data_IF_493498820924
#
_entry.id   IF_493498820924
#
_cell.length_a   1.000
_cell.length_b   1.000
_cell.length_c   1.000
_cell.angle_alpha   90.00
_cell.angle_beta   90.00
_cell.angle_gamma   90.00
#
_symmetry.space_group_name_H-M   'P 1'
#
loop_
_entity.id
_entity.type
_entity.pdbx_description
1 polymer ?
#
# COMPACT_ATOMS: atom_id res chain seq x y z
N UNK A 1 -7.54 3.48 -14.84
CA UNK A 1 -6.51 3.10 -15.23
C UNK A 1 -6.44 3.05 -16.30
N UNK A 2 -5.21 3.25 -17.60
CA UNK A 2 -4.97 2.54 -18.70
C UNK A 2 -4.26 1.05 -18.56
N UNK A 3 -4.62 0.16 -19.09
CA UNK A 3 -4.09 -1.60 -19.02
C UNK A 3 -2.61 -1.25 -18.62
N UNK A 4 -1.99 -0.62 -19.96
CA UNK A 4 -0.32 -0.24 -19.69
C UNK A 4 0.22 0.43 -18.70
N UNK A 5 -0.68 0.97 -17.93
CA UNK A 5 -0.09 1.92 -16.63
C UNK A 5 -0.18 0.83 -15.61
N UNK A 6 -1.34 -0.10 -15.55
CA UNK A 6 -1.65 -1.02 -14.08
C UNK A 6 -0.14 -1.87 -14.03
N UNK A 7 0.84 -2.17 -14.55
CA UNK A 7 1.86 -3.28 -14.02
C UNK A 7 2.96 -2.07 -13.15
N UNK A 8 2.72 -0.69 -13.77
CA UNK A 8 3.61 0.50 -12.95
C UNK A 8 2.63 1.07 -11.86
N UNK A 9 1.60 0.45 -11.25
CA UNK A 9 0.96 0.88 -10.62
C UNK A 9 1.26 -0.27 -9.19
N UNK A 10 1.42 0.49 -7.80
CA UNK A 10 1.50 -0.27 -6.42
C UNK A 10 -0.02 -0.89 -6.37
N UNK A 11 0.03 -1.92 -5.67
CA UNK A 11 -1.04 -2.69 -5.12
C UNK A 11 -1.74 -1.87 -4.35
N UNK A 12 -1.07 -0.99 -3.35
CA UNK A 12 -1.69 -0.26 -1.99
C UNK A 12 -2.90 0.69 -3.49
N UNK A 13 -2.20 1.23 -3.96
CA UNK A 13 -2.80 2.30 -4.96
C UNK A 13 -4.09 1.60 -5.47
N UNK A 14 -3.80 0.66 -5.99
CA UNK A 14 -5.08 -0.25 -6.60
C UNK A 14 -6.25 -0.56 -5.20
N UNK A 15 -6.11 -1.41 -4.21
CA UNK A 15 -6.71 -1.34 -3.51
C UNK A 15 -7.24 -0.45 -2.55
N UNK A 16 -6.56 0.74 -2.56
CA UNK A 16 -7.10 2.01 -2.20
C UNK A 16 -8.49 2.21 -2.78
N UNK A 17 -7.90 2.51 -4.43
CA UNK A 17 -9.24 2.74 -4.86
C UNK A 17 -10.57 2.08 -5.09
N UNK A 18 -10.30 0.76 -4.84
CA UNK A 18 -11.48 -0.07 -5.00
C UNK A 18 -12.24 0.16 -3.76
N UNK A 19 -11.55 0.37 -1.99
CA UNK A 19 -12.08 -0.04 -0.93
C UNK A 19 -12.77 1.72 -1.06
N UNK A 20 -12.27 2.50 -1.64
CA UNK A 20 -12.94 4.15 -1.78
C UNK A 20 -13.98 4.27 -2.82
N UNK A 21 -14.05 3.48 -3.94
CA UNK A 21 -15.37 3.05 -5.06
C UNK A 21 -16.42 2.65 -3.98
N UNK A 22 -16.15 1.50 -3.73
CA UNK A 22 -17.36 0.65 -2.70
C UNK A 22 -17.84 1.58 -1.65
N UNK A 23 -16.43 2.35 -0.98
CA UNK A 23 -17.03 3.32 -0.09
C UNK A 23 -18.12 4.50 -0.25
N UNK A 24 -17.60 5.41 -1.41
CA UNK A 24 -18.48 6.10 -2.06
C UNK A 24 -19.75 5.82 -2.59
N UNK A 25 -19.85 4.25 -3.04
CA UNK A 25 -21.28 3.54 -3.31
C UNK A 25 -22.14 3.24 -2.33
N UNK A 26 -21.91 2.85 -1.33
CA UNK A 26 -21.91 2.73 -0.14
C UNK A 26 -22.76 3.84 0.60
N UNK A 27 -22.18 5.04 0.59
CA UNK A 27 -22.20 6.79 1.02
C UNK A 27 -23.70 7.11 0.28
N UNK A 28 -23.39 6.43 -0.86
CA UNK A 28 -24.61 7.60 -2.48
C UNK A 28 -25.94 6.39 -1.85
N UNK A 29 -26.10 5.81 -1.48
CA UNK A 29 -27.11 4.82 -1.10
C UNK A 29 -27.67 5.59 0.61
N UNK A 30 -26.88 5.78 1.01
CA UNK A 30 -27.30 6.32 2.43
C UNK A 30 -27.68 7.74 2.78
N UNK A 31 -27.23 8.33 1.49
CA UNK A 31 -27.18 10.21 1.46
C UNK A 31 -27.84 10.48 0.71
N UNK A 32 -28.91 9.65 -0.01
CA UNK A 32 -29.48 10.27 -0.98
C UNK A 32 -28.47 10.88 -2.45
N UNK A 33 -27.71 10.26 -2.28
CA UNK A 33 -26.53 11.18 -3.12
C UNK A 33 -25.95 12.46 -3.70
N UNK A 34 -25.84 12.83 -2.44
CA UNK A 34 -25.18 14.19 -2.41
C UNK A 34 -24.31 14.61 -1.48
N UNK A 35 -22.80 14.06 -1.75
CA UNK A 35 -21.60 14.70 -1.23
C UNK A 35 -21.32 15.30 -1.96
N UNK A 36 -21.02 16.77 -1.31
CA UNK A 36 -19.99 17.57 -1.86
C UNK A 36 -18.70 17.48 -2.13
N UNK A 37 -18.40 17.20 -3.68
CA UNK A 37 -17.03 16.78 -3.89
C UNK A 37 -15.67 18.13 -3.27
N UNK A 38 -15.99 19.04 -3.21
CA UNK A 38 -15.37 20.37 -3.03
C UNK A 38 -15.34 20.19 -1.79
N UNK A 39 -16.28 19.58 -0.52
CA UNK A 39 -15.81 19.61 0.91
C UNK A 39 -15.60 18.01 1.42
N UNK A 40 -15.13 17.45 0.16
CA UNK A 40 -14.46 16.11 0.60
C UNK A 40 -13.30 16.02 0.45
N UNK A 41 -12.76 15.78 1.57
CA UNK A 41 -11.29 15.48 1.66
C UNK A 41 -11.05 13.84 1.20
N UNK A 42 -9.39 13.56 1.73
CA UNK A 42 -8.83 12.18 1.42
C UNK A 42 -7.57 12.07 2.34
N UNK A 43 -8.41 11.19 3.43
CA UNK A 43 -6.78 11.80 4.67
C UNK A 43 -6.76 10.04 5.18
N UNK A 44 -5.48 9.39 4.51
CA UNK A 44 -5.07 7.80 4.64
C UNK A 44 -4.18 7.68 5.75
N UNK A 45 -4.26 6.49 6.04
CA UNK A 45 -3.06 5.80 6.89
C UNK A 45 -2.10 4.90 5.94
N UNK A 46 -0.68 5.28 5.37
CA UNK A 46 -0.11 4.55 4.41
C UNK A 46 1.13 4.51 5.47
N UNK A 47 1.30 3.37 5.94
CA UNK A 47 2.91 2.52 6.60
C UNK A 47 4.02 2.78 5.50
N UNK A 48 5.03 2.91 5.92
CA UNK A 48 5.69 2.67 4.70
C UNK A 48 6.44 3.08 3.40
N UNK A 49 6.98 2.83 2.62
CA UNK A 49 7.05 2.78 1.42
C UNK A 49 6.26 1.60 0.77
N UNK A 50 6.27 2.09 -0.57
CA UNK A 50 4.98 0.90 -1.20
C UNK A 50 5.86 -0.30 -1.86
N UNK A 51 5.27 -1.66 -1.96
CA UNK A 51 6.11 -2.55 -2.22
C UNK A 51 6.60 -2.33 -3.79
N UNK A 52 5.93 -1.66 -4.63
CA UNK A 52 7.16 -1.26 -5.96
C UNK A 52 8.12 -0.68 -5.99
N UNK A 53 8.08 -0.18 -5.22
CA UNK A 53 9.68 0.38 -4.96
C UNK A 53 10.64 -0.46 -4.62
N UNK A 54 10.53 -1.55 -3.74
CA UNK A 54 11.63 -2.76 -3.35
C UNK A 54 12.09 -3.68 -4.54
N UNK A 55 10.95 -3.71 -5.61
CA UNK A 55 10.70 -4.52 -7.00
C UNK A 55 11.34 -3.43 -7.72
N UNK A 56 11.07 -1.87 -7.94
CA UNK A 56 11.81 -1.23 -9.00
C UNK A 56 13.11 -1.34 -8.64
N UNK A 57 13.78 -0.47 -7.48
CA UNK A 57 15.02 -1.22 -7.47
C UNK A 57 15.79 -1.95 -7.10
N UNK A 58 15.28 -3.28 -7.16
CA UNK A 58 15.77 -4.30 -7.52
C UNK A 58 16.50 -4.08 -8.56
N UNK A 59 15.58 -3.66 -9.79
CA UNK A 59 15.84 -3.94 -11.37
C UNK A 59 17.27 -3.24 -11.28
N UNK A 60 17.62 -1.73 -10.81
CA UNK A 60 18.32 -1.15 -10.80
C UNK A 60 19.93 -1.93 -10.30
N UNK A 61 19.60 -2.67 -9.41
CA UNK A 61 21.36 -3.09 -9.29
C UNK A 61 21.54 -3.98 -10.72
N UNK A 62 21.09 -4.46 -11.71
CA UNK A 62 21.55 -5.08 -13.36
C UNK A 62 23.10 -4.34 -13.18
N UNK A 63 23.88 -3.46 -12.94
CA UNK A 63 24.52 -3.33 -13.45
C UNK A 63 25.89 -4.02 -12.39
N UNK A 64 25.56 -4.09 -10.64
CA UNK A 64 26.42 -4.75 -10.27
C UNK A 64 26.17 -6.82 -10.58
N UNK A 65 25.10 -7.05 -10.93
CA UNK A 65 24.73 -8.20 -11.11
C UNK A 65 25.84 -8.67 -12.58
N UNK A 66 25.74 -7.30 -13.55
CA UNK A 66 27.00 -7.88 -14.69
C UNK A 66 27.96 -7.95 -14.54
N UNK A 67 28.81 -6.83 -13.66
CA UNK A 67 30.12 -6.81 -13.33
C UNK A 67 30.57 -7.69 -12.34
N UNK A 68 29.66 -8.68 -11.49
CA UNK A 68 30.12 -9.52 -10.73
C UNK A 68 30.28 -11.29 -11.49
N UNK A 69 29.18 -10.91 -12.61
CA UNK A 69 29.32 -12.40 -13.38
C UNK A 69 30.70 -12.42 -14.62
N UNK A 70 31.02 -10.97 -15.12
CA UNK A 70 32.22 -10.92 -15.58
C UNK A 70 33.39 -10.92 -14.57
N UNK A 71 33.56 -10.13 -13.30
CA UNK A 71 34.80 -10.64 -13.05
C UNK A 71 34.71 -12.43 -12.35
N UNK A 72 33.53 -13.29 -12.54
CA UNK A 72 33.92 -14.35 -12.27
C UNK A 72 34.15 -15.39 -13.18
N UNK A 73 34.51 -14.53 -14.65
CA UNK A 73 35.00 -15.03 -16.03
C UNK A 73 33.98 -15.72 -16.81
N UNK A 74 32.60 -15.59 -16.84
CA UNK A 74 31.17 -15.60 -17.40
C UNK A 74 32.01 -15.72 -18.99
N UNK A 75 31.37 -16.32 -19.71
CA UNK A 75 31.38 -15.43 -21.11
C UNK A 75 30.10 -14.31 -21.09
N UNK A 76 30.48 -13.49 -22.29
CA UNK A 76 29.70 -12.50 -22.57
C UNK A 76 27.87 -12.54 -22.62
N UNK A 77 28.42 -13.71 -23.24
CA UNK A 77 26.79 -14.15 -24.05
C UNK A 77 25.37 -14.69 -23.20
N UNK A 78 26.37 -15.50 -21.78
CA UNK A 78 26.05 -16.01 -20.55
C UNK A 78 25.60 -14.83 -19.23
N UNK A 79 26.74 -13.94 -19.74
CA UNK A 79 26.36 -12.78 -18.65
C UNK A 79 25.02 -11.57 -19.11
N UNK A 80 25.15 -11.08 -20.36
CA UNK A 80 23.97 -10.75 -20.98
C UNK A 80 22.47 -11.87 -20.86
N UNK A 81 22.53 -13.16 -21.03
CA UNK A 81 21.49 -13.79 -20.90
C UNK A 81 20.96 -13.85 -19.87
N UNK A 82 21.79 -14.24 -18.55
CA UNK A 82 21.40 -14.32 -17.01
C UNK A 82 20.87 -13.12 -16.61
N UNK A 83 21.78 -11.96 -17.01
CA UNK A 83 21.62 -10.48 -16.59
C UNK A 83 19.79 -10.25 -16.99
N UNK A 84 19.22 -10.22 -18.07
CA UNK A 84 18.45 -10.16 -18.75
C UNK A 84 17.18 -11.00 -18.19
N UNK A 85 17.51 -12.42 -17.86
CA UNK A 85 16.44 -12.72 -17.29
C UNK A 85 16.31 -12.92 -15.72
N UNK A 86 17.11 -12.24 -14.51
CA UNK A 86 16.93 -12.15 -13.96
C UNK A 86 16.13 -10.43 -14.26
N UNK A 87 16.49 -9.59 -14.75
CA UNK A 87 15.62 -8.21 -14.76
C UNK A 87 14.33 -8.55 -15.80
N UNK A 88 13.56 -9.29 -16.59
CA UNK A 88 12.80 -10.23 -16.83
C UNK A 88 11.63 -10.39 -15.51
N UNK A 89 12.09 -10.49 -14.43
CA UNK A 89 11.61 -11.09 -13.22
C UNK A 89 10.58 -9.67 -12.68
N UNK A 90 11.27 -8.60 -13.06
CA UNK A 90 10.87 -7.07 -12.47
C UNK A 90 9.93 -6.33 -14.19
N UNK A 91 8.64 -5.75 -13.31
CA UNK A 91 8.37 -4.81 -14.65
C UNK A 91 8.97 -3.74 -15.35
N UNK A 92 9.15 -3.87 -16.47
CA UNK A 92 9.91 -2.42 -16.77
C UNK A 92 9.69 -1.31 -16.33
N UNK A 93 10.44 -0.02 -16.01
CA UNK A 93 10.67 1.29 -16.12
C UNK A 93 9.39 2.01 -17.34
N UNK A 94 8.63 2.55 -16.80
CA UNK A 94 7.29 3.27 -17.53
C UNK A 94 7.23 4.60 -16.76
N UNK A 95 6.90 5.54 -17.73
CA UNK A 95 6.17 6.70 -17.04
C UNK A 95 5.16 6.83 -15.80
N UNK A 96 4.54 5.51 -16.18
CA UNK A 96 3.37 5.39 -14.66
C UNK A 96 4.13 4.84 -13.51
N UNK A 97 5.44 4.58 -13.62
CA UNK A 97 6.28 3.79 -12.44
C UNK A 97 6.30 4.96 -11.38
N UNK A 98 6.66 6.01 -11.79
CA UNK A 98 7.31 7.11 -10.53
C UNK A 98 6.05 7.80 -9.88
N UNK A 99 5.22 7.77 -10.19
CA UNK A 99 3.69 7.87 -10.18
C UNK A 99 3.61 6.66 -8.94
N UNK A 100 3.38 5.40 -9.22
CA UNK A 100 3.11 3.99 -8.66
C UNK A 100 3.69 3.88 -7.62
N UNK A 101 5.00 4.46 -7.86
CA UNK A 101 6.09 4.28 -6.07
C UNK A 101 5.69 5.06 -5.13
N UNK A 102 4.78 5.95 -5.07
CA UNK A 102 4.74 7.30 -4.80
C UNK A 102 3.51 7.01 -3.41
N UNK A 103 3.39 7.03 -2.35
CA UNK A 103 2.62 6.77 -1.19
C UNK A 103 1.95 7.37 -1.39
N UNK A 104 2.23 9.02 -1.04
CA UNK A 104 1.33 10.11 -1.22
C UNK A 104 0.26 9.77 -2.16
N UNK A 105 0.68 9.36 -3.20
CA UNK A 105 -0.18 9.32 -4.82
C UNK A 105 -1.46 8.47 -4.53
N UNK A 106 -1.73 7.67 -3.39
CA UNK A 106 -2.64 6.85 -3.11
C UNK A 106 -3.80 7.74 -2.99
N UNK A 107 -3.90 8.67 -2.00
CA UNK A 107 -5.00 9.81 -1.54
C UNK A 107 -4.95 10.57 -2.95
N UNK A 108 -3.76 11.03 -3.82
CA UNK A 108 -3.84 12.08 -5.05
C UNK A 108 -5.00 11.21 -6.13
N UNK A 109 -4.72 9.64 -6.09
CA UNK A 109 -5.10 9.17 -7.29
C UNK A 109 -6.68 9.08 -7.34
N UNK A 110 -6.97 8.84 -5.54
CA UNK A 110 -8.68 8.39 -5.14
C UNK A 110 -9.22 9.92 -5.06
N UNK A 111 -8.87 11.06 -4.98
CA UNK A 111 -8.96 12.37 -5.23
C UNK A 111 -9.79 12.64 -6.47
N UNK A 112 -8.57 12.53 -7.65
CA UNK A 112 -8.58 12.54 -9.45
C UNK A 112 -9.39 11.86 -10.00
N UNK A 113 -9.57 10.26 -9.35
CA UNK A 113 -10.40 9.21 -9.75
C UNK A 113 -11.81 10.01 -9.41
N UNK A 114 -12.62 10.55 -8.32
CA UNK A 114 -13.25 10.65 -8.06
C UNK A 114 -14.30 11.71 -8.39
N UNK A 115 -13.43 13.07 -8.43
CA UNK A 115 -13.03 14.18 -8.80
C UNK A 115 -13.52 15.02 -6.99
N UNK A 116 -13.19 14.13 -6.03
CA UNK A 116 -12.92 15.14 -5.06
C UNK A 116 -12.10 16.14 -4.65
N UNK A 117 -12.22 17.48 -4.41
CA UNK A 117 -11.20 18.66 -4.72
C UNK A 117 -11.06 19.29 -3.22
N UNK A 118 -11.37 18.31 -1.98
CA UNK A 118 -10.98 18.77 -0.81
C UNK A 118 -9.45 18.09 -0.19
N UNK A 119 -8.89 18.59 0.55
CA UNK A 119 -7.69 18.37 0.84
C UNK A 119 -7.39 16.82 0.99
N UNK A 120 -6.38 16.30 0.25
CA UNK A 120 -5.98 14.75 0.41
C UNK A 120 -4.41 14.56 0.38
N UNK A 121 -4.41 13.90 1.49
CA UNK A 121 -2.73 13.48 1.96
C UNK A 121 -2.79 12.00 2.87
N UNK A 122 -1.33 11.77 2.85
CA UNK A 122 -1.36 10.22 3.90
C UNK A 122 -0.89 10.78 4.53
N UNK A 123 -0.37 9.87 6.19
CA UNK A 123 0.06 9.94 7.23
C UNK A 123 0.39 8.39 7.57
N UNK A 124 1.79 8.61 8.28
CA UNK A 124 2.69 7.42 8.66
C UNK A 124 2.76 7.75 10.40
N UNK A 125 2.40 6.68 10.87
CA UNK A 125 2.10 6.45 12.52
C UNK A 125 2.36 4.98 12.75
N UNK A 126 3.51 3.99 11.71
CA UNK A 126 3.55 2.76 11.53
C UNK A 126 2.14 2.30 11.74
N UNK A 127 2.07 1.14 12.52
CA UNK A 127 0.73 0.27 12.91
C UNK A 127 -0.43 1.39 13.72
N UNK A 128 -0.23 2.58 13.97
CA UNK A 128 -1.28 3.95 14.06
C UNK A 128 -1.57 4.11 13.15
N UNK A 129 -1.28 3.85 11.64
CA UNK A 129 -1.46 5.49 10.94
C UNK A 129 -2.53 5.08 10.36
N UNK A 130 -4.11 4.33 10.72
CA UNK A 130 -5.23 4.09 10.06
C UNK A 130 -5.82 5.11 11.30
N UNK A 131 -5.24 4.97 12.76
CA UNK A 131 -6.05 5.83 13.80
C UNK A 131 -5.44 7.26 13.62
N UNK A 132 -4.40 7.45 13.50
CA UNK A 132 -3.57 9.12 13.50
C UNK A 132 -4.33 9.52 11.68
N UNK A 133 -4.76 8.90 10.71
CA UNK A 133 -5.68 9.70 9.91
C UNK A 133 -7.02 9.83 10.94
N UNK A 134 -7.74 8.78 11.36
CA UNK A 134 -9.00 8.87 11.73
C UNK A 134 -9.08 10.40 12.66
N UNK A 135 -7.80 10.37 13.84
CA UNK A 135 -8.11 11.31 14.36
C UNK A 135 -8.20 12.75 13.57
N UNK A 136 -7.05 12.87 12.43
CA UNK A 136 -7.01 13.85 11.95
C UNK A 136 -8.19 14.38 10.79
N UNK A 137 -9.01 13.31 10.46
CA UNK A 137 -10.06 13.20 10.29
C UNK A 137 -11.38 14.46 10.89
N UNK A 138 -11.58 13.96 11.71
CA UNK A 138 -11.89 14.23 13.02
C UNK A 138 -11.94 15.88 13.15
N UNK A 139 -10.11 16.27 13.38
CA UNK A 139 -10.63 17.67 13.67
C UNK A 139 -10.85 18.34 12.56
N UNK A 140 -10.60 17.91 10.87
CA UNK A 140 -10.68 18.48 9.74
C UNK A 140 -12.58 18.80 10.09
N UNK A 141 -13.60 17.48 10.17
CA UNK A 141 -14.64 17.92 10.21
C UNK A 141 -15.13 18.65 11.18
N UNK A 142 -14.41 18.83 12.28
CA UNK A 142 -15.07 19.66 13.39
C UNK A 142 -14.59 21.12 13.46
N UNK A 143 -13.36 21.07 12.74
CA UNK A 143 -12.86 22.48 12.10
C UNK A 143 -13.99 23.32 11.33
N UNK A 144 -14.53 22.18 10.65
CA UNK A 144 -15.44 22.95 8.95
C UNK A 144 -14.57 23.18 8.40
N UNK A 145 -13.42 22.87 7.85
CA UNK A 145 -12.46 22.59 7.12
C UNK A 145 -12.60 21.78 5.66
N UNK A 146 -13.82 20.75 6.20
CA UNK A 146 -14.27 19.22 5.57
C UNK A 146 -15.68 19.34 6.17
N UNK A 147 -16.37 18.63 5.04
CA UNK A 147 -17.96 18.26 5.25
C UNK A 147 -18.00 16.70 5.29
N UNK A 148 -17.17 16.18 4.54
CA UNK A 148 -16.82 14.91 4.42
C UNK A 148 -15.45 14.32 4.26
N UNK A 149 -14.79 13.44 5.47
CA UNK A 149 -13.29 13.09 4.98
C UNK A 149 -13.74 11.43 5.03
N UNK A 150 -13.03 10.70 3.68
CA UNK A 150 -12.98 9.54 3.76
C UNK A 150 -11.41 8.99 3.79
N UNK A 151 -11.43 8.19 5.10
CA UNK A 151 -10.76 8.47 5.49
C UNK A 151 -10.22 6.28 6.30
N UNK A 152 -9.36 6.37 6.51
CA UNK A 152 -8.82 4.48 6.81
C UNK A 152 -7.08 4.33 6.34
N UNK A 153 -6.82 3.14 6.65
CA UNK A 153 -5.37 2.74 6.08
C UNK A 153 -5.26 1.59 5.04
N UNK A 154 -3.84 1.73 4.21
CA UNK A 154 -3.47 0.26 3.09
C UNK A 154 -2.17 0.27 3.62
N UNK A 155 -2.13 -0.78 3.75
CA UNK A 155 -0.90 -1.74 3.57
C UNK A 155 -1.05 -2.85 3.01
N UNK A 156 0.01 -2.94 1.76
CA UNK A 156 -0.34 -3.86 0.97
C UNK A 156 1.47 -4.33 0.73
N UNK A 157 2.79 -4.05 1.50
CA UNK A 157 3.63 -4.46 1.94
C UNK A 157 3.67 -5.21 2.29
N UNK A 158 4.02 -6.34 1.63
CA UNK A 158 4.14 -7.52 1.76
C UNK A 158 5.43 -8.47 1.44
N UNK A 159 6.88 -7.51 1.30
CA UNK A 159 7.77 -8.30 0.62
C UNK A 159 8.70 -9.27 1.70
N UNK A 160 9.62 -9.28 1.00
CA UNK A 160 11.19 -10.35 1.93
C UNK A 160 11.85 -8.98 2.83
N UNK A 161 12.20 -7.89 2.32
CA UNK A 161 13.03 -7.10 2.54
C UNK A 161 12.17 -6.30 4.24
N UNK A 162 11.06 -6.33 4.34
CA UNK A 162 10.17 -6.37 5.68
C UNK A 162 9.60 -7.06 6.37
N UNK A 163 9.90 -8.43 6.28
CA UNK A 163 9.74 -9.35 6.77
C UNK A 163 11.23 -9.93 7.38
N UNK A 164 12.34 -10.02 6.74
CA UNK A 164 13.97 -9.68 7.37
C UNK A 164 13.92 -8.94 8.44
N UNK A 165 13.30 -7.65 8.20
CA UNK A 165 13.55 -6.49 9.16
C UNK A 165 13.03 -6.91 10.87
N UNK A 166 11.69 -7.76 10.45
CA UNK A 166 11.17 -7.89 11.66
C UNK A 166 11.64 -9.83 11.75
N UNK A 167 12.22 -10.10 10.81
CA UNK A 167 12.99 -11.55 12.42
C UNK A 167 14.40 -11.06 12.55
N UNK A 168 14.71 -10.19 12.56
CA UNK A 168 15.83 -9.69 13.02
C UNK A 168 15.66 -9.36 14.23
N UNK A 169 14.34 -8.85 14.30
CA UNK A 169 13.84 -7.85 15.84
C UNK A 169 12.99 -9.11 16.00
N UNK A 170 13.14 -9.70 17.20
CA UNK A 170 11.79 -11.04 17.94
C UNK A 170 10.65 -10.60 17.98
N UNK A 171 10.02 -9.80 16.91
CA UNK A 171 8.94 -9.38 17.39
C UNK A 171 7.83 -10.40 16.16
N UNK A 172 8.24 -10.98 15.51
CA UNK A 172 7.64 -11.98 14.81
C UNK A 172 7.22 -13.50 15.47
N UNK A 173 5.91 -14.04 15.70
CA UNK A 173 5.70 -15.30 16.24
C UNK A 173 6.09 -16.37 15.56
N UNK A 174 6.98 -17.08 16.24
CA UNK A 174 7.80 -18.46 15.90
C UNK A 174 6.74 -19.51 15.45
N UNK A 175 5.42 -19.35 16.20
CA UNK A 175 4.64 -20.63 15.94
C UNK A 175 3.55 -20.11 14.90
N UNK A 176 3.25 -19.20 14.25
CA UNK A 176 2.51 -18.77 13.42
C UNK A 176 1.06 -18.39 13.69
N UNK A 177 0.97 -18.04 14.83
CA UNK A 177 -0.28 -17.59 15.49
C UNK A 177 0.16 -16.09 16.04
N UNK A 178 -1.27 -14.95 16.03
CA UNK A 178 -1.29 -14.51 16.88
C UNK A 178 -2.13 -14.41 18.24
N UNK A 179 -1.47 -14.63 19.16
CA UNK A 179 -1.89 -14.78 20.62
C UNK A 179 -1.77 -13.72 21.21
N UNK A 180 -3.04 -12.58 21.19
CA UNK A 180 -2.64 -11.51 22.20
C UNK A 180 -3.46 -11.63 23.34
N UNK A 181 -2.94 -11.56 24.33
CA UNK A 181 -3.37 -11.56 25.72
C UNK A 181 -2.87 -12.92 26.46
N UNK A 182 -2.58 -14.00 25.59
CA UNK A 182 -2.41 -15.23 25.92
C UNK A 182 -0.47 -15.97 26.71
N UNK A 183 -0.76 -16.58 27.94
CA UNK A 183 0.45 -16.89 28.48
C UNK A 183 1.33 -17.64 27.09
N UNK A 184 0.58 -18.00 26.01
CA UNK A 184 1.51 -18.83 25.04
C UNK A 184 1.78 -17.89 24.09
N UNK A 185 2.11 -16.60 23.91
CA UNK A 185 2.35 -15.32 23.26
C UNK A 185 3.54 -15.23 22.67
N UNK A 186 4.02 -15.52 21.33
CA UNK A 186 5.41 -15.81 21.17
C UNK A 186 5.99 -14.39 20.44
N UNK A 187 4.40 -13.65 19.86
CA UNK A 187 4.89 -13.18 18.69
C UNK A 187 3.28 -12.44 18.01
N UNK A 188 3.61 -11.58 17.00
CA UNK A 188 2.51 -11.40 16.00
C UNK A 188 2.48 -11.61 14.60
N UNK A 189 1.77 -11.42 13.78
CA UNK A 189 1.75 -12.34 12.60
C UNK A 189 1.77 -11.20 11.49
N UNK A 190 2.29 -11.13 10.41
CA UNK A 190 2.18 -10.46 9.21
C UNK A 190 1.11 -11.26 8.71
N UNK A 191 -0.01 -10.23 8.12
CA UNK A 191 -0.82 -10.37 7.19
C UNK A 191 -0.35 -11.00 6.20
N UNK A 192 -0.82 -11.95 5.46
CA UNK A 192 -0.06 -12.71 3.96
C UNK A 192 1.08 -13.50 4.04
N UNK A 193 1.45 -14.31 5.40
CA UNK A 193 2.17 -15.10 5.44
C UNK A 193 2.10 -16.25 5.45
N UNK A 194 2.25 -16.60 3.90
CA UNK A 194 1.47 -18.51 3.02
C UNK A 194 2.58 -19.55 4.00
N UNK A 195 1.72 -19.79 5.28
CA UNK A 195 1.89 -21.01 5.65
C UNK A 195 1.01 -22.16 5.05
N UNK A 196 1.27 -23.44 4.55
CA UNK A 196 0.24 -24.89 4.09
C UNK A 196 -0.99 -24.67 5.28
N UNK A 197 -1.70 -23.55 5.43
CA UNK A 197 -3.02 -24.05 5.99
C UNK A 197 -4.36 -23.96 5.65
N UNK A 198 -5.55 -24.63 5.53
CA UNK A 198 -6.33 -24.92 5.61
C UNK A 198 -7.88 -24.20 5.04
N UNK A 199 -7.57 -22.96 5.70
CA UNK A 199 -8.87 -21.89 5.50
C UNK A 199 -8.05 -20.63 4.99
N UNK A 200 -9.19 -20.53 4.22
CA UNK A 200 -9.22 -19.17 3.23
C UNK A 200 -10.03 -18.20 4.30
N UNK A 201 -8.62 -16.96 4.48
CA UNK A 201 -8.71 -15.77 4.66
C UNK A 201 -8.03 -15.10 3.67
N UNK A 202 -8.84 -13.97 2.66
CA UNK A 202 -8.42 -12.89 2.35
C UNK A 202 -7.65 -11.71 2.62
N UNK A 203 -7.16 -10.96 1.69
CA UNK A 203 -6.32 -9.68 2.39
C UNK A 203 -7.34 -8.51 3.03
N UNK A 204 -7.14 -8.71 4.62
CA UNK A 204 -7.71 -7.36 4.95
C UNK A 204 -7.45 -5.92 5.05
N UNK A 205 -8.52 -5.41 3.91
CA UNK A 205 -8.71 -3.98 4.19
C UNK A 205 -9.82 -3.31 5.56
N UNK A 206 -9.19 -2.12 5.95
CA UNK A 206 -10.12 -1.71 7.61
C UNK A 206 -10.04 -0.34 6.24
N UNK A 207 -11.34 0.80 6.07
CA UNK A 207 -11.77 1.80 5.68
C UNK A 207 -12.91 1.92 6.92
N UNK A 208 -12.79 3.08 7.38
CA UNK A 208 -14.12 3.78 7.88
C UNK A 208 -14.77 4.98 7.50
N UNK A 209 -15.50 5.42 7.30
CA UNK A 209 -16.33 6.99 7.15
C UNK A 209 -16.96 7.12 7.66
N UNK A 210 -16.36 8.57 8.33
CA UNK A 210 -17.56 9.58 9.18
C UNK A 210 -17.87 11.02 8.58
N UNK A 211 -19.12 10.90 8.41
CA UNK A 211 -19.75 12.45 7.93
C UNK A 211 -20.74 13.31 9.21
N UNK A 212 -20.13 14.91 9.12
CA UNK A 212 -20.27 15.69 10.34
C UNK A 212 -21.68 16.05 9.70
N UNK A 213 -22.85 15.57 10.03
CA UNK A 213 -23.95 16.45 10.14
C UNK A 213 -24.38 17.86 11.47
N UNK A 214 -23.87 18.60 10.42
CA UNK A 214 -23.95 19.62 11.33
C UNK A 214 -25.60 20.23 11.19
#
# INVERSE_FOLDING_TARGET
IPPKAMEGTDTAQLLALIAANMTLEDIAQDSGGLIDKSRTSIILGVASATELTAHMAGRLQRPAWVNAMRQAGLAESQVQDIARRISDHYVDWQEATFPGLLGNVIAGRIANRFDLTGSNYVTDAACGSSLAALQIALHELRSGDSDTVLTGGVDALNDILMFMCFSKTPALSVSGDCRPFSSRSDGWQRHGHLQPRTSRSGPGLETCVRTSRV
#
